data_IF_779774097361
#
_entry.id   IF_779774097361
#
_cell.length_a   1.000
_cell.length_b   1.000
_cell.length_c   1.000
_cell.angle_alpha   90.00
_cell.angle_beta   90.00
_cell.angle_gamma   90.00
#
_symmetry.space_group_name_H-M   'P 1'
#
loop_
_entity.id
_entity.type
_entity.pdbx_description
1 polymer ?
#
# COMPACT_ATOMS: atom_id res chain seq x y z
N UNK A 1 51.54 -11.51 57.16
CA UNK A 1 50.74 -10.43 56.47
C UNK A 1 51.60 -10.95 55.43
N UNK A 2 50.31 -11.54 54.50
CA UNK A 2 50.60 -11.74 53.09
C UNK A 2 49.25 -11.15 52.48
N UNK A 3 49.29 -10.26 51.38
CA UNK A 3 47.84 -10.15 50.93
C UNK A 3 48.06 -10.37 49.42
N UNK A 4 47.18 -11.31 48.97
CA UNK A 4 46.82 -11.89 47.71
C UNK A 4 45.60 -11.33 47.00
N UNK A 5 45.95 -9.96 46.47
CA UNK A 5 44.33 -9.89 45.23
C UNK A 5 44.54 -10.41 43.82
N UNK A 6 43.79 -11.27 43.41
CA UNK A 6 44.06 -12.12 42.48
C UNK A 6 42.70 -11.62 41.77
N UNK A 7 42.31 -10.65 41.26
CA UNK A 7 41.31 -10.15 40.35
C UNK A 7 41.33 -10.96 39.21
N UNK A 8 40.34 -11.76 38.75
CA UNK A 8 40.42 -12.38 36.80
C UNK A 8 39.63 -11.31 36.32
N UNK A 9 40.43 -11.01 34.97
CA UNK A 9 40.47 -10.21 34.17
C UNK A 9 39.02 -10.81 33.47
N UNK A 10 37.65 -10.02 33.27
CA UNK A 10 36.35 -10.09 32.40
C UNK A 10 36.79 -9.70 31.24
N UNK A 11 36.99 -11.13 30.46
CA UNK A 11 36.90 -10.84 28.96
C UNK A 11 35.74 -9.74 28.62
N UNK A 12 35.67 -8.70 27.63
CA UNK A 12 34.41 -8.15 27.21
C UNK A 12 34.36 -9.08 26.26
N UNK A 13 33.25 -9.33 26.16
CA UNK A 13 32.80 -9.90 24.90
C UNK A 13 31.57 -8.85 24.58
N UNK A 14 32.29 -8.00 23.56
CA UNK A 14 31.77 -7.13 22.58
C UNK A 14 30.71 -7.46 21.60
N UNK A 15 29.59 -8.14 22.09
CA UNK A 15 28.57 -8.16 21.24
C UNK A 15 28.76 -6.74 20.10
N UNK A 16 27.86 -7.63 18.87
CA UNK A 16 27.76 -6.10 17.99
C UNK A 16 26.35 -5.32 17.97
N UNK A 17 26.60 -4.39 18.90
CA UNK A 17 25.63 -3.35 19.43
C UNK A 17 24.56 -3.43 17.89
N UNK A 18 23.44 -4.06 17.85
CA UNK A 18 22.74 -4.00 17.12
C UNK A 18 22.06 -2.36 17.18
N UNK A 19 22.32 -1.53 15.82
CA UNK A 19 21.63 -0.73 15.81
C UNK A 19 20.57 -0.35 15.55
N UNK A 20 19.41 -0.43 16.37
CA UNK A 20 18.19 0.18 15.98
C UNK A 20 18.19 1.19 15.56
N UNK A 21 17.54 1.36 14.67
CA UNK A 21 17.45 2.74 13.81
C UNK A 21 15.89 3.15 14.45
N UNK A 22 16.02 4.00 15.06
CA UNK A 22 14.85 4.56 16.13
C UNK A 22 13.56 5.20 14.89
N UNK A 23 12.92 4.25 14.95
CA UNK A 23 11.79 4.25 13.89
C UNK A 23 10.79 5.67 14.54
N UNK A 24 11.02 6.44 13.77
CA UNK A 24 10.15 7.99 14.07
C UNK A 24 8.57 7.77 13.76
N UNK A 25 7.89 7.39 14.57
CA UNK A 25 5.98 7.40 13.55
C UNK A 25 5.95 8.71 14.04
N UNK A 26 5.20 9.48 13.16
CA UNK A 26 4.86 10.72 13.48
C UNK A 26 3.57 10.52 12.82
N UNK A 27 2.36 11.29 13.40
CA UNK A 27 1.10 11.31 12.98
C UNK A 27 0.94 12.92 12.97
N UNK A 28 0.44 13.60 10.97
CA UNK A 28 0.10 14.26 11.45
C UNK A 28 -1.86 14.86 11.15
N UNK A 29 -2.52 15.73 11.28
CA UNK A 29 -3.78 16.02 11.35
C UNK A 29 -3.91 17.18 10.63
N UNK A 30 -3.74 16.88 8.79
CA UNK A 30 -3.87 18.47 8.33
C UNK A 30 -4.60 17.96 6.32
N UNK A 31 -4.33 19.16 5.78
CA UNK A 31 -4.43 18.34 4.45
C UNK A 31 -3.14 17.61 4.21
N UNK A 32 -3.83 16.81 3.25
CA UNK A 32 -2.31 15.74 2.86
C UNK A 32 -1.71 16.43 1.88
N UNK A 33 -2.15 17.43 0.88
CA UNK A 33 -1.99 18.14 0.10
C UNK A 33 -0.85 19.19 0.45
N UNK A 34 -0.74 19.81 1.20
CA UNK A 34 -0.28 20.94 2.03
C UNK A 34 0.93 20.06 2.87
N UNK A 35 1.02 19.29 3.44
CA UNK A 35 1.56 18.37 4.12
C UNK A 35 2.83 18.01 3.40
N UNK A 36 2.26 16.93 2.30
CA UNK A 36 3.35 16.32 0.87
C UNK A 36 4.22 17.62 0.34
N UNK A 37 3.74 18.86 0.48
CA UNK A 37 4.63 20.50 0.01
C UNK A 37 5.91 20.37 0.85
N UNK A 38 5.98 19.98 1.48
CA UNK A 38 6.88 20.16 2.86
C UNK A 38 7.89 18.73 2.71
N UNK A 39 7.45 18.03 2.08
CA UNK A 39 8.32 16.80 2.32
C UNK A 39 9.18 17.01 0.96
N UNK A 40 10.63 16.87 1.23
CA UNK A 40 11.42 16.73 0.35
C UNK A 40 11.19 15.47 -1.24
N UNK A 41 11.20 15.69 -2.93
CA UNK A 41 11.09 14.87 -3.19
C UNK A 41 12.10 13.74 -3.56
N UNK A 42 11.32 12.65 -3.78
CA UNK A 42 12.47 11.15 -3.85
C UNK A 42 12.90 10.78 -2.70
N UNK A 43 11.49 11.10 -1.73
CA UNK A 43 12.20 10.85 0.14
C UNK A 43 11.22 9.54 0.31
N UNK A 44 10.39 9.77 -0.63
CA UNK A 44 9.12 7.83 0.15
C UNK A 44 9.49 7.20 -0.41
N UNK A 45 9.69 6.15 0.37
CA UNK A 45 9.53 4.46 -0.21
C UNK A 45 8.45 3.95 -0.87
N UNK A 46 7.13 3.95 -0.12
CA UNK A 46 5.88 3.59 -0.08
C UNK A 46 4.92 4.40 0.22
N UNK A 47 4.09 4.74 -0.50
CA UNK A 47 2.70 4.98 -0.03
C UNK A 47 1.62 4.14 -0.59
N UNK A 48 1.06 3.86 1.11
CA UNK A 48 -0.19 3.42 0.85
C UNK A 48 -1.34 4.45 0.73
N UNK A 49 -2.53 4.76 0.14
CA UNK A 49 -3.30 5.80 0.61
C UNK A 49 -5.11 5.53 0.42
N UNK A 50 -5.65 5.17 1.08
CA UNK A 50 -7.74 5.02 1.28
C UNK A 50 -8.15 6.12 1.24
N UNK A 51 -8.52 6.17 -0.27
CA UNK A 51 -8.91 7.71 -0.56
C UNK A 51 -10.16 8.13 -0.42
N UNK A 52 -11.02 9.11 -0.50
CA UNK A 52 -12.27 9.60 -0.58
C UNK A 52 -12.99 8.51 -1.70
N UNK A 53 -14.26 7.62 -1.20
CA UNK A 53 -14.47 6.78 -2.29
C UNK A 53 -16.05 7.28 -3.01
N UNK A 54 -16.18 8.97 -3.26
CA UNK A 54 -16.80 9.30 -4.18
C UNK A 54 -18.56 8.95 -3.78
N UNK A 55 -18.59 8.98 -2.78
CA UNK A 55 -19.98 8.31 -2.39
C UNK A 55 -20.78 9.48 -2.10
N UNK A 56 -20.58 10.80 -1.85
CA UNK A 56 -21.15 12.15 -2.04
C UNK A 56 -21.76 12.38 -0.62
N UNK A 57 -21.45 11.35 0.31
CA UNK A 57 -22.34 11.49 1.24
C UNK A 57 -21.70 12.49 2.34
N UNK A 58 -22.20 13.15 3.80
CA UNK A 58 -21.53 13.51 4.97
C UNK A 58 -21.37 12.86 6.08
N UNK A 59 -20.14 13.05 6.68
CA UNK A 59 -19.73 12.09 7.91
C UNK A 59 -19.61 13.11 8.70
N UNK A 60 -19.65 13.16 10.08
CA UNK A 60 -19.80 13.53 11.21
C UNK A 60 -18.41 14.74 11.50
N UNK A 61 -17.46 13.78 10.63
CA UNK A 61 -16.23 14.51 10.60
C UNK A 61 -15.44 15.16 9.27
N UNK A 62 -16.24 14.76 8.15
CA UNK A 62 -16.02 14.91 6.74
C UNK A 62 -16.83 15.36 5.41
N UNK A 63 -16.88 15.61 4.70
CA UNK A 63 -17.72 15.65 3.43
C UNK A 63 -17.24 14.71 2.25
N UNK A 64 -17.19 13.82 2.24
CA UNK A 64 -17.38 12.98 0.71
C UNK A 64 -17.20 13.79 -0.65
N UNK A 65 -16.35 13.18 -1.18
CA UNK A 65 -16.59 14.07 -2.66
C UNK A 65 -17.98 13.32 -3.09
N UNK A 66 -18.48 14.01 -3.98
CA UNK A 66 -19.51 13.15 -5.25
C UNK A 66 -18.91 12.90 -6.57
N UNK A 67 -19.46 11.79 -7.01
CA UNK A 67 -18.93 10.82 -7.97
C UNK A 67 -19.12 11.77 -9.15
N UNK A 68 -18.29 13.10 -9.57
CA UNK A 68 -18.40 13.52 -10.37
C UNK A 68 -17.03 13.89 -11.33
N UNK A 69 -16.78 13.91 -12.19
CA UNK A 69 -15.55 13.43 -13.00
C UNK A 69 -14.79 14.89 -12.52
N UNK A 70 -15.20 15.75 -12.74
CA UNK A 70 -14.56 17.12 -12.80
C UNK A 70 -14.28 16.98 -11.04
N UNK A 71 -14.84 17.03 -10.23
CA UNK A 71 -14.37 17.29 -8.86
C UNK A 71 -14.00 15.73 -8.49
N UNK A 72 -13.02 14.98 -8.89
CA UNK A 72 -12.41 13.81 -9.00
C UNK A 72 -11.17 14.20 -8.97
N UNK A 73 -11.13 14.87 -10.38
CA UNK A 73 -9.94 15.33 -11.22
C UNK A 73 -9.28 16.29 -10.47
N UNK A 74 -10.25 17.39 -10.18
CA UNK A 74 -9.55 18.74 -9.61
C UNK A 74 -8.93 18.44 -8.02
N UNK A 75 -9.81 17.53 -7.05
CA UNK A 75 -9.28 16.77 -5.86
C UNK A 75 -7.80 15.96 -6.06
N UNK A 76 -7.80 15.17 -6.77
CA UNK A 76 -6.89 14.37 -6.79
C UNK A 76 -5.55 14.36 -7.72
N UNK A 77 -5.53 15.26 -8.77
CA UNK A 77 -4.47 15.34 -9.92
C UNK A 77 -3.40 16.10 -8.86
N UNK A 78 -3.76 17.26 -7.91
CA UNK A 78 -2.81 17.79 -7.70
C UNK A 78 -2.51 17.10 -6.23
N UNK A 79 -2.99 16.28 -5.61
CA UNK A 79 -2.24 15.08 -4.71
C UNK A 79 -1.49 13.98 -5.49
N UNK A 80 -2.25 13.53 -6.24
CA UNK A 80 -1.66 12.74 -6.99
C UNK A 80 -0.07 13.11 -7.84
N UNK A 81 0.29 14.24 -8.40
CA UNK A 81 1.16 14.80 -8.49
C UNK A 81 2.48 15.20 -7.32
N UNK A 82 1.62 14.99 -6.29
CA UNK A 82 2.61 15.78 -5.14
C UNK A 82 3.07 13.70 -4.67
N UNK A 83 2.31 13.50 -4.57
CA UNK A 83 2.78 11.39 -4.41
C UNK A 83 3.93 10.92 -4.90
N UNK A 84 3.32 11.42 -6.64
CA UNK A 84 4.46 11.02 -7.55
C UNK A 84 5.76 11.45 -7.05
N UNK A 85 5.88 12.97 -7.21
CA UNK A 85 7.28 13.76 -6.78
C UNK A 85 7.96 13.42 -5.61
N UNK A 86 7.02 13.36 -4.24
CA UNK A 86 7.94 12.91 -3.09
C UNK A 86 8.03 11.08 -2.97
N UNK A 87 8.06 10.47 -3.72
CA UNK A 87 8.21 9.41 -3.62
C UNK A 87 9.61 9.04 -4.38
N UNK A 88 10.41 7.74 -3.91
CA UNK A 88 11.74 7.93 -4.60
C UNK A 88 11.53 6.98 -6.28
N UNK A 89 12.71 6.96 -7.04
CA UNK A 89 12.63 6.19 -8.41
C UNK A 89 12.26 4.87 -8.44
N UNK A 90 12.53 4.07 -7.30
CA UNK A 90 12.13 2.61 -6.55
C UNK A 90 11.06 2.76 -6.05
N UNK A 91 10.48 4.02 -5.96
CA UNK A 91 9.16 3.89 -4.70
C UNK A 91 7.78 3.22 -5.53
N UNK A 92 6.95 2.82 -4.62
CA UNK A 92 5.65 2.32 -4.99
C UNK A 92 4.55 3.32 -4.44
N UNK A 93 2.98 3.07 -4.95
CA UNK A 93 2.09 3.57 -4.39
C UNK A 93 0.71 2.44 -4.47
N UNK A 94 0.56 2.77 -3.47
CA UNK A 94 -1.14 1.60 -3.70
C UNK A 94 -1.87 2.59 -3.07
N UNK A 95 -3.07 2.72 -3.84
CA UNK A 95 -4.52 4.01 -4.19
C UNK A 95 -5.74 2.78 -3.77
N UNK A 96 -6.17 2.63 -2.52
CA UNK A 96 -7.37 1.90 -2.28
C UNK A 96 -8.61 2.57 -2.59
N UNK A 97 -9.85 2.39 -3.05
CA UNK A 97 -10.77 3.02 -3.31
C UNK A 97 -11.89 2.44 -3.88
N UNK A 98 -13.67 2.81 -3.78
CA UNK A 98 -14.54 2.37 -3.84
C UNK A 98 -14.86 2.46 -5.78
N UNK A 99 -15.70 1.29 -6.44
CA UNK A 99 -15.47 0.73 -7.99
C UNK A 99 -16.01 1.55 -8.21
N UNK A 100 -17.11 2.86 -7.87
CA UNK A 100 -17.40 4.00 -8.55
C UNK A 100 -16.67 5.27 -9.12
N UNK A 101 -15.25 5.38 -8.73
CA UNK A 101 -14.26 6.40 -9.02
C UNK A 101 -13.18 6.02 -9.87
N UNK A 102 -12.89 4.43 -9.12
CA UNK A 102 -11.63 3.38 -9.97
C UNK A 102 -11.49 4.16 -11.31
N UNK A 103 -12.04 3.85 -11.99
CA UNK A 103 -12.00 4.61 -13.61
C UNK A 103 -11.08 5.71 -14.38
N UNK A 104 -11.96 6.80 -13.00
CA UNK A 104 -11.74 8.06 -13.11
C UNK A 104 -9.96 8.11 -12.91
N UNK A 105 -9.82 8.36 -11.38
CA UNK A 105 -8.60 7.59 -10.89
C UNK A 105 -7.71 7.44 -11.53
N UNK A 106 -7.96 5.54 -11.79
CA UNK A 106 -6.94 5.31 -13.05
C UNK A 106 -6.48 5.83 -14.24
N UNK A 107 -7.10 6.57 -15.00
CA UNK A 107 -6.71 7.30 -16.06
C UNK A 107 -5.72 8.28 -15.68
N UNK A 108 -6.28 9.09 -14.35
CA UNK A 108 -5.35 10.03 -13.83
C UNK A 108 -3.82 9.83 -13.46
N UNK A 109 -3.76 8.20 -13.28
CA UNK A 109 -2.79 7.86 -12.79
C UNK A 109 -1.58 7.03 -13.64
N UNK A 110 -2.16 6.70 -15.18
CA UNK A 110 -1.90 6.70 -16.22
C UNK A 110 -1.35 8.00 -16.76
N UNK A 111 -2.01 9.11 -16.52
CA UNK A 111 -1.20 10.40 -17.19
C UNK A 111 -0.34 10.94 -16.21
N UNK A 112 -0.27 10.34 -14.80
CA UNK A 112 0.56 11.03 -14.16
C UNK A 112 2.11 10.33 -13.84
N UNK A 113 1.89 8.77 -13.34
CA UNK A 113 3.01 7.89 -13.58
C UNK A 113 3.57 7.25 -14.64
N UNK A 114 2.24 6.52 -15.63
CA UNK A 114 2.75 6.32 -17.15
C UNK A 114 1.71 4.77 -17.05
N UNK A 115 1.15 4.82 -18.35
CA UNK A 115 0.77 3.52 -18.14
C UNK A 115 1.17 2.11 -18.12
N UNK A 116 2.49 2.37 -18.45
CA UNK A 116 3.38 1.30 -18.23
C UNK A 116 4.07 1.18 -16.77
N UNK A 117 3.66 1.83 -16.00
CA UNK A 117 3.90 1.51 -14.80
C UNK A 117 2.70 1.13 -13.26
N UNK A 118 1.65 0.87 -14.13
CA UNK A 118 0.94 0.22 -13.58
C UNK A 118 1.43 -1.15 -13.35
N UNK A 119 1.60 -2.01 -12.71
CA UNK A 119 2.16 -3.24 -12.03
C UNK A 119 0.59 -4.15 -11.69
N UNK A 120 -0.21 -3.93 -10.76
CA UNK A 120 -1.73 -4.17 -10.58
C UNK A 120 -2.75 -3.93 -10.79
N UNK A 121 -3.94 -4.33 -10.70
CA UNK A 121 -5.00 -4.15 -10.29
C UNK A 121 -5.48 -5.27 -8.64
N UNK A 122 -6.04 -4.69 -7.55
CA UNK A 122 -5.78 -5.95 -6.59
C UNK A 122 -7.16 -5.28 -6.82
N UNK A 123 -7.95 -7.21 -6.24
CA UNK A 123 -9.54 -6.73 -6.23
C UNK A 123 -9.45 -7.05 -4.13
N UNK A 124 -10.09 -6.15 -3.83
CA UNK A 124 -10.14 -6.48 -2.55
C UNK A 124 -11.38 -7.02 -2.24
N UNK A 125 -11.88 -8.35 -2.06
CA UNK A 125 -13.48 -8.81 -1.58
C UNK A 125 -13.37 -9.28 -0.46
N UNK A 126 -14.80 -8.63 0.12
CA UNK A 126 -15.47 -8.65 1.64
C UNK A 126 -16.72 -8.93 1.27
N UNK A 127 -17.14 -9.89 2.36
CA UNK A 127 -18.53 -10.40 2.67
C UNK A 127 -19.10 -8.98 3.51
N UNK A 128 -20.28 -8.69 2.91
CA UNK A 128 -21.27 -7.85 2.95
C UNK A 128 -22.48 -8.54 3.51
N UNK A 129 -23.50 -8.36 4.50
CA UNK A 129 -24.95 -8.67 4.46
C UNK A 129 -25.22 -7.69 3.51
N UNK A 130 -26.43 -8.23 2.92
CA UNK A 130 -27.63 -7.58 2.02
C UNK A 130 -27.37 -8.42 0.23
N UNK A 131 -28.27 -8.54 -0.23
CA UNK A 131 -28.82 -8.80 -1.57
C UNK A 131 -29.08 -7.48 -1.99
N UNK A 132 -28.57 -7.31 -3.26
CA UNK A 132 -29.12 -6.69 -4.39
C UNK A 132 -30.01 -6.97 -5.34
N UNK A 133 -31.14 -6.71 -5.61
CA UNK A 133 -32.74 -7.60 -6.43
C UNK A 133 -32.34 -7.09 -7.46
N UNK A 134 -31.67 -6.02 -8.34
CA UNK A 134 -31.47 -5.39 -9.42
C UNK A 134 -30.43 -5.70 -10.34
N UNK A 135 -29.73 -6.17 -9.33
CA UNK A 135 -28.33 -5.96 -10.12
C UNK A 135 -26.91 -6.78 -9.39
N UNK A 136 -26.31 -7.10 -9.68
CA UNK A 136 -24.85 -8.16 -8.90
C UNK A 136 -24.33 -6.80 -7.70
N UNK A 137 -24.47 -7.59 -6.50
CA UNK A 137 -23.37 -6.90 -5.26
C UNK A 137 -22.57 -6.22 -5.43
N UNK A 138 -22.00 -4.94 -5.10
CA UNK A 138 -20.51 -4.56 -5.18
C UNK A 138 -20.01 -4.74 -4.04
N UNK A 139 -19.24 -5.76 -3.81
CA UNK A 139 -18.55 -6.51 -2.54
C UNK A 139 -17.05 -6.40 -2.42
N UNK A 140 -16.34 -5.15 -3.24
CA UNK A 140 -15.40 -5.17 -3.48
C UNK A 140 -14.31 -3.53 -3.94
N UNK A 141 -13.65 -3.47 -3.23
CA UNK A 141 -12.42 -2.00 -3.63
C UNK A 141 -11.51 -2.75 -4.60
N UNK A 142 -10.96 -1.66 -5.19
CA UNK A 142 -9.74 -1.39 -5.96
C UNK A 142 -8.72 -1.23 -5.07
N UNK A 143 -8.03 -1.52 -5.31
CA UNK A 143 -6.17 -1.35 -5.03
C UNK A 143 -5.33 -1.41 -6.64
N UNK A 144 -5.28 0.04 -6.75
CA UNK A 144 -3.65 0.26 -7.78
C UNK A 144 -2.55 0.30 -7.10
N UNK A 145 -2.09 -0.58 -7.84
CA UNK A 145 -0.43 -0.73 -7.46
C UNK A 145 0.19 -0.11 -8.82
N UNK A 146 1.12 1.32 -8.49
CA UNK A 146 1.71 1.77 -9.39
C UNK A 146 3.29 2.02 -8.64
N UNK A 147 4.20 2.00 -9.91
CA UNK A 147 5.90 2.36 -9.44
C UNK A 147 6.75 3.72 -10.16
N UNK A 148 7.10 4.23 -9.65
CA UNK A 148 7.51 5.20 -10.07
C UNK A 148 7.95 5.05 -11.02
N UNK A 149 9.17 3.99 -11.59
CA UNK A 149 9.75 3.86 -12.51
C UNK A 149 10.03 2.69 -13.04
N UNK A 150 10.65 2.45 -14.01
CA UNK A 150 11.17 1.20 -14.30
C UNK A 150 11.74 -0.06 -13.50
N UNK A 151 12.20 0.45 -12.30
CA UNK A 151 12.81 -0.30 -11.02
C UNK A 151 11.94 0.07 -9.91
N UNK A 152 11.52 -0.72 -9.01
CA UNK A 152 11.15 -0.56 -7.87
C UNK A 152 11.26 -1.83 -7.13
N UNK A 153 11.02 -1.29 -5.77
CA UNK A 153 11.42 -2.27 -4.77
C UNK A 153 9.95 -3.37 -4.35
N UNK A 154 10.52 -4.63 -4.22
CA UNK A 154 9.29 -5.45 -4.09
C UNK A 154 10.40 -7.02 -3.38
N UNK A 155 9.79 -7.19 -2.22
CA UNK A 155 10.28 -8.24 -1.57
C UNK A 155 9.38 -9.56 -1.76
N UNK A 156 9.98 -10.33 -3.04
CA UNK A 156 9.21 -11.25 -3.33
C UNK A 156 8.93 -12.77 -2.41
N UNK A 157 10.10 -12.75 -1.67
CA UNK A 157 10.29 -13.78 -0.36
C UNK A 157 9.35 -13.60 0.21
N UNK A 158 9.11 -12.46 1.19
CA UNK A 158 8.40 -12.22 2.10
C UNK A 158 6.71 -12.02 1.89
N UNK A 159 6.65 -11.93 1.02
CA UNK A 159 5.07 -12.12 -0.13
C UNK A 159 4.26 -13.68 -0.29
N UNK A 160 5.83 -14.40 -0.50
CA UNK A 160 5.56 -15.64 -1.04
C UNK A 160 5.11 -16.39 0.33
N UNK A 161 5.54 -16.20 1.69
CA UNK A 161 5.31 -16.93 2.25
C UNK A 161 3.65 -16.93 3.09
N UNK A 162 2.98 -15.93 2.36
CA UNK A 162 1.79 -16.16 2.47
C UNK A 162 0.76 -16.10 1.96
N UNK A 163 1.03 -17.01 0.27
CA UNK A 163 0.11 -16.68 -0.35
C UNK A 163 -0.97 -17.69 -1.02
N UNK A 164 0.18 -19.17 -0.64
CA UNK A 164 -0.75 -20.50 -0.72
C UNK A 164 -0.62 -21.40 0.60
N UNK A 165 -2.12 -21.03 1.86
CA UNK A 165 -2.03 -21.97 2.40
C UNK A 165 -2.13 -23.54 2.32
N UNK A 166 -1.51 -24.53 2.67
CA UNK A 166 -1.30 -25.32 2.68
C UNK A 166 -2.59 -26.44 1.89
N UNK A 167 -4.18 -26.14 2.32
CA UNK A 167 -5.12 -26.32 1.80
C UNK A 167 -5.56 -26.50 0.55
N UNK A 168 -5.01 -24.75 0.08
CA UNK A 168 -5.03 -24.37 -1.37
C UNK A 168 -4.15 -25.16 -2.38
N UNK A 169 -2.87 -25.93 -1.77
CA UNK A 169 -2.36 -26.70 -2.77
C UNK A 169 -2.67 -28.07 -2.58
N UNK A 170 -3.49 -27.97 -1.60
CA UNK A 170 -4.09 -29.85 -1.55
C UNK A 170 -5.02 -30.27 -2.68
N UNK A 171 -5.76 -29.06 -2.62
CA UNK A 171 -7.28 -28.94 -3.71
C UNK A 171 -6.65 -28.65 -5.57
N UNK A 172 -5.53 -27.83 -5.38
CA UNK A 172 -5.33 -28.05 -6.72
C UNK A 172 -4.51 -28.96 -7.22
N UNK A 173 -3.54 -29.53 -6.33
CA UNK A 173 -3.34 -31.17 -6.69
C UNK A 173 -4.25 -32.05 -6.91
N UNK A 174 -5.39 -32.37 -6.07
CA UNK A 174 -6.27 -33.24 -6.26
C UNK A 174 -7.11 -32.28 -7.59
N UNK A 175 -7.53 -31.69 -7.61
CA UNK A 175 -8.34 -30.43 -9.18
C UNK A 175 -7.31 -31.10 -9.99
N UNK A 176 -6.13 -31.45 -10.35
CA UNK A 176 -5.28 -31.14 -11.49
C UNK A 176 -4.95 -33.08 -11.44
N UNK A 177 -4.84 -33.72 -10.58
CA UNK A 177 -4.73 -35.28 -10.65
C UNK A 177 -6.36 -35.62 -11.75
N UNK A 178 -7.46 -34.77 -10.97
CA UNK A 178 -8.73 -35.41 -11.16
C UNK A 178 -9.32 -34.87 -12.75
N UNK A 179 -8.73 -33.40 -13.16
CA UNK A 179 -8.82 -33.51 -14.65
C UNK A 179 -7.94 -33.75 -15.60
N UNK A 180 -6.37 -34.26 -15.01
CA UNK A 180 -5.61 -34.79 -16.66
C UNK A 180 -4.77 -33.39 -16.76
N UNK A 181 -4.75 -32.15 -15.71
CA UNK A 181 -4.60 -30.70 -16.37
C UNK A 181 -2.61 -30.60 -16.43
N UNK A 182 -2.24 -32.03 -16.46
CA UNK A 182 -1.12 -31.69 -16.73
C UNK A 182 -0.74 -33.30 -17.72
#
# INVERSE_FOLDING_TARGET
>A
MTDITNTPELSENTEPAISYSTCYQQCFCSDNLELMKTIESNTIDLIYCDILYGTGRKFKDYQDLKPNRIEIENHYIPRLKEMHRILKPTGSIYLQMDTKINHWVRCIMDDIFGYERMLNEIIWCYRSQGFNKNKWSEKHDVILLYSKSKEWTFNLEKVRENEIGESTQKRWHKEIKEHGLI
#
